data_IF_116368288177
#
_entry.id   IF_116368288177
#
_cell.length_a   1.000
_cell.length_b   1.000
_cell.length_c   1.000
_cell.angle_alpha   90.00
_cell.angle_beta   90.00
_cell.angle_gamma   90.00
#
_symmetry.space_group_name_H-M   'P 1'
#
loop_
_entity.id
_entity.type
_entity.pdbx_description
1 polymer ?
#
# COMPACT_ATOMS: atom_id res chain seq x y z
N UNK A 1 3.27 -12.34 -25.37
CA UNK A 1 4.50 -11.73 -24.14
C UNK A 1 6.18 -11.81 -25.11
N UNK A 2 6.44 -10.51 -25.27
CA UNK A 2 7.64 -10.85 -25.67
C UNK A 2 9.11 -10.79 -24.61
N UNK A 3 8.84 -12.16 -23.76
CA UNK A 3 10.01 -12.36 -22.54
C UNK A 3 10.87 -13.90 -22.81
N UNK A 4 11.86 -13.33 -22.53
CA UNK A 4 12.91 -14.50 -22.39
C UNK A 4 12.63 -15.46 -21.91
N UNK A 5 13.16 -16.61 -22.63
CA UNK A 5 12.79 -17.89 -22.07
C UNK A 5 13.05 -17.99 -20.56
N UNK A 6 14.49 -16.85 -19.99
CA UNK A 6 14.77 -17.14 -18.52
C UNK A 6 13.76 -16.59 -18.21
N UNK A 7 13.47 -15.12 -18.12
CA UNK A 7 12.64 -14.59 -17.52
C UNK A 7 11.16 -15.63 -17.47
N UNK A 8 10.63 -16.41 -18.03
CA UNK A 8 9.31 -17.21 -18.38
C UNK A 8 9.50 -18.36 -17.24
N UNK A 9 10.59 -18.54 -17.08
CA UNK A 9 10.72 -19.75 -16.28
C UNK A 9 11.15 -19.55 -14.69
N UNK A 10 11.45 -18.34 -14.72
CA UNK A 10 11.75 -17.28 -13.53
C UNK A 10 9.84 -17.10 -12.57
N UNK A 11 9.17 -16.46 -13.32
CA UNK A 11 7.68 -16.68 -13.53
C UNK A 11 6.89 -18.34 -13.00
N UNK A 12 7.13 -18.94 -13.57
CA UNK A 12 6.54 -20.07 -13.53
C UNK A 12 7.32 -21.15 -12.23
N UNK A 13 8.60 -20.67 -12.00
CA UNK A 13 9.24 -20.85 -10.34
C UNK A 13 8.68 -20.05 -9.18
N UNK A 14 7.88 -18.91 -9.88
CA UNK A 14 6.96 -18.12 -8.71
C UNK A 14 5.55 -18.51 -8.38
N UNK A 15 5.31 -19.59 -9.18
CA UNK A 15 3.35 -19.92 -9.22
C UNK A 15 3.14 -19.54 -10.34
N UNK A 16 3.62 -18.47 -10.94
CA UNK A 16 2.44 -17.53 -12.13
C UNK A 16 2.50 -18.60 -13.55
N UNK A 17 2.22 -19.13 -13.40
CA UNK A 17 1.71 -19.93 -14.76
C UNK A 17 1.13 -19.96 -16.35
N UNK A 18 0.26 -18.84 -16.27
CA UNK A 18 -0.72 -17.89 -17.01
C UNK A 18 0.41 -17.33 -17.84
N UNK A 19 0.23 -16.73 -19.05
CA UNK A 19 0.32 -15.64 -19.67
C UNK A 19 -0.60 -14.28 -18.91
N UNK A 20 -1.63 -14.64 -18.89
CA UNK A 20 -2.54 -13.52 -17.87
C UNK A 20 -1.55 -12.87 -16.91
N UNK A 21 -1.39 -13.69 -15.57
CA UNK A 21 -0.64 -13.57 -14.43
C UNK A 21 0.48 -13.51 -14.76
N UNK A 22 1.08 -13.50 -15.78
CA UNK A 22 2.81 -12.99 -15.90
C UNK A 22 2.15 -11.53 -16.19
N UNK A 23 0.95 -11.34 -17.00
CA UNK A 23 1.24 -10.24 -17.73
C UNK A 23 0.85 -8.73 -16.40
N UNK A 24 -0.52 -9.82 -15.52
CA UNK A 24 -0.33 -8.97 -14.13
C UNK A 24 0.96 -8.49 -13.34
N UNK A 25 1.29 -9.01 -13.26
CA UNK A 25 3.09 -9.17 -12.32
C UNK A 25 3.55 -8.40 -12.70
N UNK A 26 4.09 -8.71 -14.41
CA UNK A 26 4.76 -7.69 -14.65
C UNK A 26 4.43 -6.06 -14.74
N UNK A 27 2.83 -5.74 -15.01
CA UNK A 27 2.88 -4.52 -15.41
C UNK A 27 2.41 -3.55 -13.77
N UNK A 28 2.93 -4.81 -12.75
CA UNK A 28 2.39 -3.66 -11.35
C UNK A 28 1.41 -2.56 -11.40
N UNK A 29 0.70 -2.65 -11.86
CA UNK A 29 -0.63 -1.32 -12.07
C UNK A 29 -1.39 -1.31 -10.58
N UNK A 30 -1.12 -0.27 -9.95
CA UNK A 30 -1.75 0.33 -8.68
C UNK A 30 -3.07 0.01 -8.86
N UNK A 31 -3.71 -0.19 -10.04
CA UNK A 31 -5.49 -0.46 -10.25
C UNK A 31 -5.63 -2.10 -9.51
N UNK A 32 -4.08 -2.51 -9.85
CA UNK A 32 -4.36 -3.75 -9.30
C UNK A 32 -4.21 -4.53 -7.66
N UNK A 33 -4.21 -2.86 -6.68
CA UNK A 33 -3.97 -3.24 -5.65
C UNK A 33 -4.98 -3.98 -4.89
N UNK A 34 -5.19 -4.99 -3.76
CA UNK A 34 -6.42 -5.41 -3.15
C UNK A 34 -7.18 -4.16 -2.30
N UNK A 35 -8.21 -4.02 -2.42
CA UNK A 35 -9.04 -3.17 -1.38
C UNK A 35 -8.65 -2.87 -0.47
N UNK A 36 -7.98 -1.52 0.26
CA UNK A 36 -7.33 -1.18 1.57
C UNK A 36 -8.48 -1.54 2.97
N UNK A 37 -9.74 -1.63 2.58
CA UNK A 37 -10.91 -2.10 3.22
C UNK A 37 -11.13 -3.20 3.61
N UNK A 38 -10.35 -4.10 3.20
CA UNK A 38 -9.76 -5.39 3.60
C UNK A 38 -9.12 -5.67 4.67
N UNK A 39 -8.36 -4.96 5.26
CA UNK A 39 -7.56 -5.17 6.37
C UNK A 39 -8.36 -4.80 7.69
N UNK A 40 -7.95 -5.54 8.50
CA UNK A 40 -9.09 -5.81 9.66
C UNK A 40 -8.79 -4.54 10.62
N UNK A 41 -10.22 -3.76 10.62
CA UNK A 41 -10.53 -2.79 11.02
C UNK A 41 -10.56 -1.39 10.77
N UNK A 42 -9.54 -1.31 9.73
CA UNK A 42 -8.96 -0.52 8.29
C UNK A 42 -10.27 0.76 8.60
N UNK A 43 -11.41 0.17 8.12
CA UNK A 43 -12.74 1.34 7.95
C UNK A 43 -13.01 2.12 9.63
N UNK A 44 -12.94 1.64 10.90
CA UNK A 44 -12.78 1.60 12.23
C UNK A 44 -11.67 2.64 12.07
N UNK A 45 -10.37 2.51 11.73
CA UNK A 45 -9.23 3.46 11.87
C UNK A 45 -9.36 4.72 10.76
N UNK A 46 -9.51 4.52 9.43
CA UNK A 46 -10.26 5.71 9.12
C UNK A 46 -11.15 6.64 10.13
N UNK A 47 -12.37 6.23 10.31
CA UNK A 47 -13.41 6.99 10.58
C UNK A 47 -12.35 7.69 12.25
N UNK A 48 -11.82 7.14 13.32
CA UNK A 48 -11.15 7.36 14.46
C UNK A 48 -10.28 8.87 13.75
N UNK A 49 -9.50 8.57 12.50
CA UNK A 49 -8.63 9.79 12.20
C UNK A 49 -9.61 10.95 11.94
N UNK A 50 -10.37 10.53 10.56
CA UNK A 50 -11.70 12.05 10.45
C UNK A 50 -11.95 12.59 11.83
N UNK A 51 -12.47 11.90 12.88
CA UNK A 51 -13.07 12.28 13.62
C UNK A 51 -11.64 13.42 14.44
N UNK A 52 -10.70 12.92 14.43
CA UNK A 52 -9.36 13.51 15.01
C UNK A 52 -9.13 15.31 14.78
N UNK A 53 -9.45 15.07 13.07
CA UNK A 53 -8.88 16.06 12.13
C UNK A 53 -9.94 17.23 12.38
N UNK A 54 -11.36 16.07 12.44
CA UNK A 54 -12.22 17.25 12.45
C UNK A 54 -12.87 17.82 13.89
N UNK A 55 -11.63 17.60 15.33
CA UNK A 55 -11.67 18.15 16.37
C UNK A 55 -10.79 18.68 16.79
N UNK A 56 -9.80 19.06 15.85
CA UNK A 56 -8.56 19.49 15.96
C UNK A 56 -7.55 18.55 17.06
N UNK A 57 -7.83 16.89 17.06
CA UNK A 57 -6.95 16.57 18.05
C UNK A 57 -5.42 16.26 17.49
N UNK A 58 -4.72 16.17 17.96
CA UNK A 58 -3.37 16.18 18.01
C UNK A 58 -2.98 14.80 17.48
N UNK A 59 -2.42 14.24 16.56
CA UNK A 59 -2.26 12.94 16.08
C UNK A 59 -0.79 12.64 15.94
N UNK A 60 -0.42 11.95 16.68
CA UNK A 60 0.85 11.34 16.68
C UNK A 60 1.43 10.59 16.00
N UNK A 61 2.23 10.15 14.68
CA UNK A 61 2.51 9.10 13.99
C UNK A 61 3.68 8.36 14.51
N UNK A 62 3.29 6.94 14.97
CA UNK A 62 4.70 6.22 15.43
C UNK A 62 4.88 5.00 14.46
N UNK A 63 6.13 4.81 13.71
CA UNK A 63 6.92 4.24 12.83
C UNK A 63 7.52 3.40 13.69
N UNK A 64 7.82 2.08 12.54
CA UNK A 64 9.08 1.40 13.26
C UNK A 64 10.59 1.91 12.74
N UNK A 65 11.44 1.30 13.15
CA UNK A 65 12.91 1.69 13.18
C UNK A 65 13.45 1.82 11.28
N UNK A 66 12.78 0.51 10.90
CA UNK A 66 12.83 0.17 9.45
C UNK A 66 12.84 0.92 8.17
N UNK A 67 13.25 1.07 7.05
CA UNK A 67 13.03 1.79 6.06
C UNK A 67 12.13 1.98 5.90
N UNK A 68 11.00 0.86 5.87
CA UNK A 68 9.43 0.91 5.32
C UNK A 68 8.39 1.35 6.85
N UNK A 69 8.84 1.66 8.10
CA UNK A 69 8.81 1.87 9.00
C UNK A 69 8.76 3.33 9.17
N UNK A 70 9.50 4.18 8.38
CA UNK A 70 10.41 5.09 8.72
C UNK A 70 9.49 6.13 7.22
N UNK A 71 9.61 5.47 5.54
CA UNK A 71 9.16 5.82 4.74
C UNK A 71 7.61 6.07 5.09
N UNK A 72 7.20 5.12 5.15
CA UNK A 72 5.50 5.14 5.94
C UNK A 72 5.24 6.17 6.75
N UNK A 73 5.77 6.59 7.25
CA UNK A 73 5.47 7.48 8.74
C UNK A 73 5.77 8.67 8.19
N UNK A 74 6.58 9.05 7.32
CA UNK A 74 6.93 10.14 6.38
C UNK A 74 5.78 10.78 5.17
N UNK A 75 5.38 9.55 4.99
CA UNK A 75 3.54 10.00 4.43
C UNK A 75 2.95 9.74 5.09
N UNK A 76 2.24 9.36 5.94
CA UNK A 76 1.46 9.22 7.01
C UNK A 76 1.57 11.13 7.40
N UNK A 77 2.49 11.10 7.78
CA UNK A 77 2.88 12.57 8.42
C UNK A 77 2.03 13.58 7.34
N UNK A 78 3.10 13.43 5.34
CA UNK A 78 2.51 14.45 4.80
C UNK A 78 1.19 14.83 4.57
N UNK A 79 0.35 13.25 4.57
CA UNK A 79 -1.31 12.95 4.30
C UNK A 79 -2.24 13.90 5.18
N UNK A 80 -1.87 13.33 6.25
CA UNK A 80 -2.50 14.03 7.63
C UNK A 80 -2.33 15.65 7.09
N UNK A 81 -1.11 16.38 7.08
CA UNK A 81 -0.89 17.83 7.25
C UNK A 81 -1.69 18.15 6.08
N UNK A 82 -1.95 17.93 4.49
CA UNK A 82 -2.30 17.98 3.54
C UNK A 82 -4.15 17.83 3.72
N UNK A 83 -4.42 16.79 5.08
CA UNK A 83 -5.81 16.87 5.24
C UNK A 83 -5.94 17.95 6.24
N UNK A 84 -5.47 18.72 6.61
CA UNK A 84 -5.93 19.97 8.27
C UNK A 84 -5.66 19.26 9.07
N UNK A 85 -4.75 18.16 9.59
CA UNK A 85 -4.24 17.52 10.79
C UNK A 85 -2.65 18.20 11.18
N UNK A 86 -2.83 18.80 12.73
CA UNK A 86 -1.12 19.30 13.43
C UNK A 86 -0.59 17.90 13.88
#
# INVERSE_FOLDING_TARGET
MDISQISAQLLINRGITSPEEARDFLACDLKSLHDPFLFKGMRKAVERIKKAIARGERIMVWGDYDIDGITSAALLVSSLKDLGAD
#
